data_IF_248029879170
#
_entry.id   IF_248029879170
#
_cell.length_a   1.000
_cell.length_b   1.000
_cell.length_c   1.000
_cell.angle_alpha   90.00
_cell.angle_beta   90.00
_cell.angle_gamma   90.00
#
_symmetry.space_group_name_H-M   'P 1'
#
loop_
_entity.id
_entity.type
_entity.pdbx_description
1 polymer ?
#
# COMPACT_ATOMS: atom_id res chain seq x y z
N UNK A 1 -18.99 25.48 46.28
CA UNK A 1 -17.58 25.57 47.43
C UNK A 1 -17.59 23.69 47.03
N UNK A 2 -16.48 23.26 46.94
CA UNK A 2 -16.57 22.28 46.61
C UNK A 2 -15.91 21.81 47.71
N UNK A 3 -16.33 20.98 48.76
CA UNK A 3 -15.77 20.31 49.89
C UNK A 3 -14.40 19.19 49.48
N UNK A 4 -13.15 19.67 49.23
CA UNK A 4 -12.32 18.35 49.47
C UNK A 4 -11.76 17.69 50.56
N UNK A 5 -12.52 16.24 50.22
CA UNK A 5 -12.62 15.84 51.64
C UNK A 5 -11.30 15.27 51.55
N UNK A 6 -10.20 15.16 52.39
CA UNK A 6 -8.61 14.49 52.61
C UNK A 6 -9.25 12.64 52.45
N UNK A 7 -8.50 12.41 51.14
CA UNK A 7 -8.40 10.87 50.87
C UNK A 7 -7.15 10.56 52.50
N UNK A 8 -7.71 9.70 52.82
CA UNK A 8 -7.05 9.16 54.19
C UNK A 8 -6.46 7.77 53.88
N UNK A 9 -5.85 8.16 53.40
CA UNK A 9 -4.79 6.96 53.29
C UNK A 9 -4.24 6.11 54.17
N UNK A 10 -4.15 4.32 54.58
CA UNK A 10 -3.97 3.51 55.25
C UNK A 10 -2.45 3.62 55.66
N UNK A 11 -2.61 3.62 56.97
CA UNK A 11 -1.14 4.07 57.38
C UNK A 11 -0.16 2.57 57.54
N UNK A 12 -0.54 1.14 56.41
CA UNK A 12 0.00 0.53 55.53
C UNK A 12 1.04 0.39 54.50
N UNK A 13 0.09 1.65 54.33
CA UNK A 13 1.12 2.03 52.57
C UNK A 13 2.66 3.31 53.25
N UNK A 14 2.62 3.43 54.18
CA UNK A 14 3.81 4.01 54.87
C UNK A 14 5.03 3.62 54.92
N UNK A 15 5.39 1.77 54.56
CA UNK A 15 5.97 1.32 54.42
C UNK A 15 7.07 1.10 53.68
N UNK A 16 8.19 1.56 53.69
CA UNK A 16 9.18 2.08 52.54
C UNK A 16 9.69 0.90 51.37
N UNK A 17 9.36 -0.65 51.79
CA UNK A 17 9.29 -1.51 51.19
C UNK A 17 7.70 -1.83 50.20
N UNK A 18 6.78 -1.57 50.82
CA UNK A 18 5.16 -1.26 49.95
C UNK A 18 5.40 -0.06 48.67
N UNK A 19 5.81 0.79 49.20
CA UNK A 19 6.16 2.05 47.92
C UNK A 19 6.88 1.59 46.90
N UNK A 20 8.06 0.59 47.75
CA UNK A 20 9.55 0.54 46.62
C UNK A 20 8.55 -0.57 45.56
N UNK A 21 7.70 -1.37 46.08
CA UNK A 21 7.08 -3.00 45.52
C UNK A 21 6.31 -1.96 44.60
N UNK A 22 5.29 -1.11 44.63
CA UNK A 22 4.28 -0.01 43.97
C UNK A 22 5.13 0.57 42.97
N UNK A 23 6.60 1.03 42.82
CA UNK A 23 6.98 2.32 42.35
C UNK A 23 7.72 1.05 41.71
N UNK A 24 8.10 0.18 41.56
CA UNK A 24 8.63 -0.95 40.36
C UNK A 24 7.44 -1.29 39.51
N UNK A 25 6.51 -1.58 39.81
CA UNK A 25 5.24 -1.71 39.67
C UNK A 25 4.78 -1.48 38.82
N UNK A 26 4.58 0.39 38.84
CA UNK A 26 4.05 0.94 37.74
C UNK A 26 5.21 1.73 37.09
N UNK A 27 6.62 1.59 37.34
CA UNK A 27 7.37 1.64 36.39
C UNK A 27 7.54 0.14 34.58
N UNK A 28 7.27 -0.69 35.64
CA UNK A 28 7.36 -1.80 34.60
C UNK A 28 6.00 -1.75 33.64
N UNK A 29 4.65 -1.46 34.20
CA UNK A 29 3.38 -0.97 33.68
C UNK A 29 3.95 -0.14 32.28
N UNK A 30 4.28 0.90 32.53
CA UNK A 30 4.23 2.38 32.19
C UNK A 30 5.83 1.39 30.91
N UNK A 31 6.93 0.88 31.28
CA UNK A 31 7.79 0.23 30.01
C UNK A 31 6.99 -0.55 29.47
N UNK A 32 6.33 -1.68 29.73
CA UNK A 32 5.27 -2.46 28.69
C UNK A 32 4.50 -1.67 27.99
N UNK A 33 4.12 -0.79 28.51
CA UNK A 33 2.52 -0.07 27.65
C UNK A 33 3.46 0.90 26.60
N UNK A 34 4.87 1.41 27.07
CA UNK A 34 5.65 2.55 26.06
C UNK A 34 5.90 1.39 25.38
N UNK A 35 6.25 0.46 25.28
CA UNK A 35 7.42 -0.93 24.47
C UNK A 35 5.86 -0.79 23.45
N UNK A 36 4.44 -1.70 23.89
CA UNK A 36 3.59 -1.97 23.14
C UNK A 36 3.47 -0.41 21.69
N UNK A 37 3.37 0.31 22.50
CA UNK A 37 3.01 1.77 22.16
C UNK A 37 4.49 1.77 20.76
N UNK A 38 5.23 1.66 20.80
CA UNK A 38 6.87 2.01 19.77
C UNK A 38 6.79 0.53 19.06
N UNK A 39 6.77 -0.42 19.10
CA UNK A 39 5.78 -0.88 18.11
C UNK A 39 5.11 -1.29 17.39
N UNK A 40 5.18 -0.28 16.79
CA UNK A 40 4.44 0.19 15.77
C UNK A 40 4.22 -0.99 14.63
N UNK A 41 3.14 -1.64 14.49
CA UNK A 41 2.75 -3.05 13.46
C UNK A 41 2.43 -2.02 11.71
N UNK A 42 4.00 -2.58 11.22
CA UNK A 42 3.77 -1.80 9.97
C UNK A 42 2.32 -2.27 9.29
N UNK A 43 1.69 -1.48 8.45
CA UNK A 43 0.58 -1.04 8.26
C UNK A 43 0.69 -2.12 6.33
N UNK A 44 -0.33 -2.42 6.43
CA UNK A 44 -1.08 -3.42 5.03
C UNK A 44 -0.27 -2.50 3.79
N UNK A 45 -0.07 -0.93 3.42
CA UNK A 45 0.54 -0.55 2.77
C UNK A 45 1.97 -0.43 2.76
N UNK A 46 2.71 -0.51 3.95
CA UNK A 46 4.04 -0.36 4.61
C UNK A 46 4.23 -1.29 3.73
N UNK A 47 3.95 -2.59 4.65
CA UNK A 47 4.29 -3.97 3.93
C UNK A 47 4.26 -4.59 2.22
N UNK A 48 3.15 -3.86 2.03
CA UNK A 48 3.16 -4.05 0.37
C UNK A 48 4.05 -2.88 -0.65
N UNK A 49 4.79 -1.95 -0.37
CA UNK A 49 5.60 -0.99 -0.64
C UNK A 49 6.75 -1.68 -0.59
N UNK A 50 7.27 -1.98 0.63
CA UNK A 50 8.31 -2.55 1.59
C UNK A 50 8.49 -4.17 0.01
N UNK A 51 7.72 -4.52 -0.21
CA UNK A 51 7.69 -5.79 -1.37
C UNK A 51 7.71 -5.30 -2.56
N UNK A 52 6.77 -4.43 -2.95
CA UNK A 52 7.36 -3.40 -4.70
C UNK A 52 8.51 -2.85 -4.15
N UNK A 53 9.35 -2.29 -3.47
CA UNK A 53 10.48 -1.93 -3.39
C UNK A 53 12.09 -3.29 -3.65
N UNK A 54 11.37 -4.05 -3.01
CA UNK A 54 12.52 -5.57 -2.21
C UNK A 54 12.57 -6.12 -4.26
N UNK A 55 11.60 -6.31 -4.69
CA UNK A 55 11.23 -6.30 -6.39
C UNK A 55 11.56 -5.43 -7.07
N UNK A 56 11.42 -4.40 -6.79
CA UNK A 56 12.36 -3.66 -7.91
C UNK A 56 14.08 -3.12 -7.95
N UNK A 57 14.44 -3.40 -7.08
CA UNK A 57 15.88 -3.80 -6.50
C UNK A 57 16.29 -5.08 -6.97
N UNK A 58 15.43 -5.81 -6.30
CA UNK A 58 16.43 -7.61 -6.61
C UNK A 58 15.82 -8.77 -7.88
N UNK A 59 14.53 -8.16 -8.20
CA UNK A 59 13.92 -8.73 -8.73
C UNK A 59 14.37 -9.30 -10.09
N UNK A 60 14.57 -10.03 -10.69
CA UNK A 60 14.81 -10.70 -12.33
C UNK A 60 13.84 -9.79 -13.08
N UNK A 61 14.08 -9.45 -14.41
CA UNK A 61 12.88 -9.31 -15.28
C UNK A 61 13.23 -10.23 -16.57
N UNK A 62 12.03 -10.32 -16.65
CA UNK A 62 11.63 -10.95 -17.62
C UNK A 62 9.95 -10.08 -18.29
N UNK A 63 10.15 -10.36 -20.01
CA UNK A 63 8.76 -9.64 -20.60
C UNK A 63 7.63 -10.73 -20.16
N UNK A 64 6.26 -9.86 -20.23
CA UNK A 64 4.82 -10.32 -20.08
C UNK A 64 4.13 -9.47 -20.69
N UNK A 65 3.03 -9.18 -20.92
CA UNK A 65 2.01 -8.85 -21.30
C UNK A 65 0.33 -8.62 -20.24
N UNK A 66 0.20 -7.78 -20.78
CA UNK A 66 -1.31 -6.59 -19.88
C UNK A 66 -2.26 -7.79 -20.50
N UNK A 67 -2.82 -8.51 -19.63
CA UNK A 67 -4.36 -9.33 -19.88
C UNK A 67 -5.79 -8.10 -19.96
N UNK A 68 -5.96 -7.63 -18.82
CA UNK A 68 -6.94 -7.12 -18.17
C UNK A 68 -6.64 -5.78 -17.15
N UNK A 69 -7.35 -4.59 -17.41
CA UNK A 69 -7.39 -3.97 -16.09
C UNK A 69 -8.80 -3.51 -15.90
N UNK A 70 -9.12 -3.55 -14.25
CA UNK A 70 -10.27 -3.65 -14.01
C UNK A 70 -10.61 -2.42 -13.12
N UNK A 71 -10.98 -0.98 -13.54
CA UNK A 71 -11.50 -0.17 -13.21
C UNK A 71 -12.19 -0.07 -12.30
N UNK A 72 -12.17 0.15 -10.90
CA UNK A 72 -13.37 0.17 -10.08
C UNK A 72 -13.81 1.63 -10.11
N UNK A 73 -15.34 1.49 -10.63
CA UNK A 73 -15.85 2.52 -10.56
C UNK A 73 -16.45 2.73 -9.08
N UNK A 74 -15.65 4.19 -8.40
CA UNK A 74 -16.34 4.48 -7.49
C UNK A 74 -17.80 4.95 -7.48
N UNK A 75 -18.41 4.16 -6.90
CA UNK A 75 -19.79 4.14 -7.40
C UNK A 75 -20.38 5.35 -6.51
N UNK A 76 -20.16 6.35 -6.90
CA UNK A 76 -20.84 7.55 -5.77
C UNK A 76 -22.50 7.39 -6.01
N UNK A 77 -22.91 6.52 -4.95
CA UNK A 77 -23.86 6.19 -4.87
C UNK A 77 -24.44 7.40 -4.22
N UNK A 78 -25.01 8.33 -5.18
CA UNK A 78 -25.72 9.50 -5.58
C UNK A 78 -25.73 10.67 -6.71
N UNK A 79 -26.19 10.16 -7.81
CA UNK A 79 -26.59 11.08 -9.15
C UNK A 79 -28.03 10.25 -9.86
N UNK A 80 -29.05 10.64 -8.25
CA UNK A 80 -30.01 11.10 -9.31
C UNK A 80 -30.23 11.75 -10.35
N UNK A 81 -30.46 10.87 -11.48
CA UNK A 81 -30.76 11.36 -12.96
C UNK A 81 -31.31 12.51 -13.34
N UNK A 82 -30.48 13.32 -13.97
CA UNK A 82 -30.91 14.46 -14.90
C UNK A 82 -29.91 14.10 -16.71
N UNK A 83 -30.68 14.01 -17.31
CA UNK A 83 -29.55 13.55 -18.39
C UNK A 83 -29.86 15.05 -19.06
N UNK A 84 -28.48 15.05 -19.04
CA UNK A 84 -28.03 16.14 -20.47
C UNK A 84 -26.56 15.37 -20.99
N UNK A 85 -26.69 15.34 -22.38
CA UNK A 85 -25.79 15.21 -23.28
C UNK A 85 -24.61 16.13 -23.30
N UNK A 86 -23.59 16.17 -22.39
CA UNK A 86 -22.64 16.83 -22.35
C UNK A 86 -21.37 15.71 -23.48
N UNK A 87 -21.04 16.12 -24.24
CA UNK A 87 -19.97 15.71 -24.35
C UNK A 87 -18.60 15.82 -23.30
N UNK A 88 -18.42 15.14 -22.05
CA UNK A 88 -17.45 15.48 -21.98
C UNK A 88 -16.38 14.24 -21.94
N UNK A 89 -14.99 15.21 -22.12
CA UNK A 89 -13.95 14.42 -22.08
C UNK A 89 -13.73 13.05 -21.03
N UNK A 90 -13.87 12.21 -21.27
CA UNK A 90 -14.25 11.10 -20.56
C UNK A 90 -12.53 11.39 -19.60
N UNK A 91 -12.73 11.34 -18.05
CA UNK A 91 -11.78 11.69 -17.55
C UNK A 91 -10.85 10.37 -17.99
N UNK A 92 -9.92 10.17 -17.90
CA UNK A 92 -8.86 8.93 -18.00
C UNK A 92 -9.64 8.03 -16.77
N UNK A 93 -9.83 6.90 -17.05
CA UNK A 93 -10.10 5.89 -15.94
C UNK A 93 -9.13 5.52 -15.32
N UNK A 94 -8.60 5.80 -14.16
CA UNK A 94 -7.27 5.40 -14.10
C UNK A 94 -7.19 3.76 -13.69
N UNK A 95 -6.61 2.74 -14.38
CA UNK A 95 -7.05 1.44 -14.07
C UNK A 95 -6.46 1.00 -11.90
N UNK A 96 -7.28 0.65 -11.23
CA UNK A 96 -6.46 0.41 -9.90
C UNK A 96 -6.19 -1.15 -9.46
N UNK A 97 -6.80 -1.96 -10.72
CA UNK A 97 -6.15 -3.46 -10.68
C UNK A 97 -5.31 -3.57 -12.24
N UNK A 98 -3.94 -3.90 -12.58
CA UNK A 98 -3.22 -4.57 -13.53
C UNK A 98 -2.58 -5.77 -13.47
N UNK A 99 -3.76 -6.85 -14.50
CA UNK A 99 -3.65 -8.55 -14.64
C UNK A 99 -2.79 -8.78 -15.86
N UNK A 100 -1.44 -8.93 -15.53
CA UNK A 100 -0.46 -9.44 -16.12
C UNK A 100 -0.61 -10.75 -16.36
N UNK A 101 -0.09 -11.44 -17.56
CA UNK A 101 0.78 -12.88 -17.56
C UNK A 101 2.65 -12.34 -18.03
N UNK A 102 3.12 -13.74 -17.95
CA UNK A 102 4.73 -13.62 -18.32
C UNK A 102 4.66 -15.31 -18.19
N UNK A 103 5.71 -15.55 -18.62
CA UNK A 103 6.34 -17.08 -18.92
C UNK A 103 7.64 -17.11 -18.62
N UNK A 104 8.08 -18.09 -17.81
CA UNK A 104 9.51 -18.67 -17.49
C UNK A 104 9.66 -19.98 -17.45
N UNK A 105 10.79 -20.38 -18.12
CA UNK A 105 10.74 -21.83 -18.24
C UNK A 105 9.96 -22.83 -18.46
N UNK A 106 9.20 -21.92 -19.60
CA UNK A 106 8.08 -22.54 -20.28
C UNK A 106 6.12 -22.69 -18.98
N UNK A 107 6.44 -21.92 -17.97
CA UNK A 107 5.35 -21.76 -17.08
C UNK A 107 4.96 -20.73 -17.58
N UNK A 108 3.55 -20.42 -17.15
CA UNK A 108 2.99 -19.16 -17.77
C UNK A 108 2.51 -18.91 -15.98
N UNK A 109 2.48 -17.76 -15.86
CA UNK A 109 2.40 -17.31 -14.67
C UNK A 109 1.02 -15.55 -14.76
N UNK A 110 0.29 -15.74 -14.51
CA UNK A 110 -0.70 -14.75 -14.50
C UNK A 110 -1.06 -14.04 -12.87
N UNK A 111 -0.76 -13.14 -12.82
CA UNK A 111 -0.81 -12.26 -11.89
C UNK A 111 -1.63 -10.97 -11.87
N UNK A 112 -2.04 -10.22 -10.56
CA UNK A 112 -2.63 -9.18 -10.35
C UNK A 112 -2.06 -8.19 -9.35
N UNK A 113 -1.73 -6.87 -10.05
CA UNK A 113 -1.18 -6.02 -8.97
C UNK A 113 -2.14 -4.75 -8.94
N UNK A 114 -2.36 -4.43 -7.36
CA UNK A 114 -3.14 -3.34 -7.04
C UNK A 114 -2.35 -2.04 -7.29
N UNK A 115 -2.62 -1.05 -7.97
CA UNK A 115 -1.93 -0.17 -8.62
C UNK A 115 -2.79 1.51 -8.19
N UNK A 116 -3.98 1.50 -7.32
CA UNK A 116 -4.52 2.42 -6.54
C UNK A 116 -3.63 3.34 -6.29
N UNK A 117 -2.34 3.37 -5.10
CA UNK A 117 -1.92 4.30 -4.90
C UNK A 117 -0.31 4.01 -5.80
N UNK A 118 -0.90 4.28 -7.35
CA UNK A 118 0.19 4.21 -7.90
C UNK A 118 -0.37 4.39 -9.48
N UNK A 119 -1.80 5.80 -9.31
CA UNK A 119 -1.82 5.82 -10.17
C UNK A 119 -1.37 6.93 -11.08
N UNK A 120 -0.86 7.65 -10.59
CA UNK A 120 0.26 8.52 -11.02
C UNK A 120 1.20 8.14 -12.37
N UNK A 121 1.37 6.61 -12.12
CA UNK A 121 2.33 5.81 -12.76
C UNK A 121 1.61 5.05 -13.86
N UNK A 122 0.40 5.54 -14.18
CA UNK A 122 -0.52 4.37 -14.54
C UNK A 122 -0.93 4.72 -15.53
N UNK A 123 -0.79 6.02 -16.23
CA UNK A 123 -1.65 6.57 -17.39
C UNK A 123 -1.61 5.71 -18.94
N UNK A 124 -2.83 5.59 -19.27
CA UNK A 124 -3.23 4.99 -21.07
C UNK A 124 -2.40 3.85 -21.17
N UNK A 125 -3.02 2.98 -20.37
CA UNK A 125 -2.15 1.63 -20.49
C UNK A 125 -3.58 0.74 -21.31
N UNK A 126 -3.22 -0.09 -22.16
CA UNK A 126 -3.89 -1.00 -23.29
C UNK A 126 -3.92 -1.99 -22.69
N UNK A 127 -4.75 -3.18 -23.04
CA UNK A 127 -4.85 -4.58 -23.07
C UNK A 127 -3.86 -4.75 -24.22
N UNK A 128 -2.90 -5.91 -23.91
CA UNK A 128 -2.13 -6.39 -25.04
C UNK A 128 -0.87 -6.09 -25.02
N UNK A 129 -0.34 -4.92 -24.46
CA UNK A 129 0.80 -4.00 -23.84
C UNK A 129 1.75 -4.90 -23.65
N UNK A 130 3.15 -4.74 -24.38
CA UNK A 130 4.05 -5.44 -23.75
C UNK A 130 4.42 -4.51 -22.75
N UNK A 131 5.06 -5.77 -21.63
CA UNK A 131 5.60 -5.22 -20.49
C UNK A 131 6.24 -5.94 -20.20
N UNK A 132 7.70 -4.99 -18.84
CA UNK A 132 8.66 -6.01 -18.16
C UNK A 132 7.70 -5.82 -17.11
N UNK A 133 8.23 -7.52 -16.10
CA UNK A 133 8.09 -7.84 -15.02
C UNK A 133 9.02 -8.34 -14.14
N UNK A 134 9.15 -7.33 -13.38
CA UNK A 134 10.08 -8.13 -11.91
C UNK A 134 9.33 -8.92 -11.12
N UNK A 135 10.11 -10.35 -11.08
CA UNK A 135 9.86 -11.53 -10.23
C UNK A 135 10.80 -11.61 -9.28
N UNK A 136 10.55 -12.92 -8.29
CA UNK A 136 11.14 -13.03 -7.75
C UNK A 136 11.55 -14.58 -7.96
N UNK A 137 12.75 -15.32 -8.01
CA UNK A 137 13.74 -16.40 -9.25
C UNK A 137 12.89 -17.45 -7.72
N UNK A 138 12.74 -17.25 -6.22
CA UNK A 138 12.35 -18.42 -5.84
C UNK A 138 10.62 -18.54 -5.56
N UNK A 139 10.11 -16.95 -5.71
CA UNK A 139 8.59 -17.48 -5.59
C UNK A 139 8.20 -16.66 -6.95
N UNK A 140 8.20 -17.38 -8.12
CA UNK A 140 7.86 -16.38 -9.31
C UNK A 140 6.49 -15.79 -9.16
N UNK A 141 5.73 -16.59 -9.00
CA UNK A 141 4.02 -16.15 -8.46
C UNK A 141 4.24 -14.45 -7.94
N UNK A 142 5.53 -14.37 -7.02
CA UNK A 142 6.01 -12.85 -6.40
C UNK A 142 6.01 -12.12 -7.50
N UNK A 143 5.48 -11.12 -8.22
CA UNK A 143 6.19 -9.76 -9.31
C UNK A 143 5.69 -8.96 -9.16
N UNK A 144 5.65 -7.76 -9.72
CA UNK A 144 5.27 -6.63 -9.71
C UNK A 144 5.73 -5.68 -11.45
N UNK A 145 4.72 -5.22 -12.05
CA UNK A 145 4.77 -4.21 -12.72
C UNK A 145 5.31 -2.72 -12.72
N UNK A 146 4.53 -2.32 -11.77
CA UNK A 146 4.81 -1.14 -11.71
C UNK A 146 5.05 -1.00 -9.94
N UNK A 147 6.25 0.07 -9.58
CA UNK A 147 6.80 0.39 -8.17
C UNK A 147 7.04 1.77 -8.45
N UNK A 148 7.07 2.60 -7.46
CA UNK A 148 8.04 4.06 -6.73
C UNK A 148 8.83 4.51 -7.57
N UNK A 149 9.52 3.52 -7.26
CA UNK A 149 10.90 3.58 -8.00
C UNK A 149 11.23 3.18 -9.84
N UNK A 150 10.01 2.48 -10.39
CA UNK A 150 10.05 1.62 -11.26
C UNK A 150 8.43 1.70 -12.04
N UNK A 151 9.10 1.19 -13.49
CA UNK A 151 8.01 0.86 -14.01
C UNK A 151 8.11 0.32 -15.79
N UNK A 152 7.73 -1.07 -15.65
CA UNK A 152 8.11 -1.67 -16.19
C UNK A 152 6.93 -1.49 -17.40
N UNK A 153 6.04 -0.53 -17.35
CA UNK A 153 5.17 0.18 -18.60
C UNK A 153 6.08 0.91 -19.48
N UNK A 154 5.78 -0.02 -20.75
CA UNK A 154 6.56 0.88 -21.96
C UNK A 154 5.42 1.86 -22.36
N UNK A 155 4.94 2.82 -21.68
CA UNK A 155 4.24 3.47 -22.19
C UNK A 155 4.78 4.41 -23.58
N UNK A 156 4.17 4.46 -24.87
CA UNK A 156 4.91 5.27 -26.17
C UNK A 156 5.15 6.61 -25.10
N UNK A 157 6.47 7.43 -24.93
CA UNK A 157 6.34 8.42 -24.69
C UNK A 157 6.08 9.07 -26.20
N UNK A 158 4.86 9.60 -26.07
CA UNK A 158 4.61 11.09 -26.98
C UNK A 158 5.77 11.68 -26.61
N UNK A 159 6.20 12.14 -27.12
CA UNK A 159 7.69 13.07 -26.61
C UNK A 159 6.88 13.81 -28.40
N UNK A 160 6.37 15.27 -27.51
CA UNK A 160 5.88 16.27 -29.26
C UNK A 160 7.30 16.56 -29.74
N UNK A 161 7.44 16.06 -30.90
CA UNK A 161 8.67 16.15 -31.52
C UNK A 161 8.81 18.01 -31.80
N UNK A 162 9.34 18.83 -30.78
CA UNK A 162 9.22 20.06 -31.02
C UNK A 162 9.77 20.59 -32.33
N UNK A 163 9.07 20.41 -33.55
CA UNK A 163 9.85 20.71 -34.83
C UNK A 163 10.64 22.32 -34.71
N UNK A 164 11.56 22.55 -34.63
CA UNK A 164 12.00 23.75 -35.04
C UNK A 164 11.32 24.42 -36.02
#
# INVERSE_FOLDING_TARGET
MLLLTPIHLPPALHSPRIVAAIGVGVVSVIGVVWYAFTRRRPTAEEIERERRELLARSGRITDGTIMDTMITEARTAAATVLEVPAVVDSPALTPQIIVYNYRIAGVTYECAQDVTTLAEYVHGIRTDLPIQVHYLPQNPANSIVVAESWSGLRLSSSHPYQAD
#
